data_IF_241572588980
#
_entry.id   IF_241572588980
#
_cell.length_a   1.000
_cell.length_b   1.000
_cell.length_c   1.000
_cell.angle_alpha   90.00
_cell.angle_beta   90.00
_cell.angle_gamma   90.00
#
_symmetry.space_group_name_H-M   'P 1'
#
loop_
_entity.id
_entity.type
_entity.pdbx_description
1 polymer ?
#
# COMPACT_ATOMS: atom_id res chain seq x y z
N UNK A 1 -2.90 11.57 -7.52
CA UNK A 1 -1.86 11.67 -8.05
C UNK A 1 -1.36 10.59 -8.58
N UNK A 2 -1.41 9.13 -8.30
CA UNK A 2 -1.22 8.08 -8.92
C UNK A 2 -1.14 7.82 -10.51
N UNK A 3 -3.20 8.47 -10.95
CA UNK A 3 -3.34 8.59 -12.28
C UNK A 3 -2.21 9.46 -13.04
N UNK A 4 -1.45 10.54 -12.51
CA UNK A 4 -0.70 11.71 -12.97
C UNK A 4 0.96 11.00 -12.98
N UNK A 5 1.27 10.45 -12.33
CA UNK A 5 2.79 9.64 -11.35
C UNK A 5 3.72 9.99 -12.34
N UNK A 6 3.54 9.26 -13.88
CA UNK A 6 4.34 9.85 -14.95
C UNK A 6 4.89 11.52 -15.20
N UNK A 7 3.92 12.56 -14.69
CA UNK A 7 4.53 13.83 -14.68
C UNK A 7 4.84 14.25 -13.79
N UNK A 8 4.03 13.58 -12.38
CA UNK A 8 5.08 14.15 -11.08
C UNK A 8 6.49 13.49 -10.94
N UNK A 9 6.18 12.47 -11.40
CA UNK A 9 8.06 11.51 -10.76
C UNK A 9 9.23 12.36 -11.51
N UNK A 10 9.34 13.16 -12.73
CA UNK A 10 10.48 13.67 -13.00
C UNK A 10 10.92 14.91 -11.90
N UNK A 11 10.05 15.09 -10.91
CA UNK A 11 9.96 16.31 -9.70
C UNK A 11 10.18 16.08 -8.48
N UNK A 12 10.35 14.84 -8.01
CA UNK A 12 10.52 14.29 -7.01
C UNK A 12 11.45 12.96 -7.07
N UNK A 13 12.39 13.14 -5.88
CA UNK A 13 13.60 12.40 -5.52
C UNK A 13 13.27 10.83 -5.35
N UNK A 14 11.54 10.83 -4.67
CA UNK A 14 10.83 9.49 -4.06
C UNK A 14 9.15 9.67 -4.19
N UNK A 15 9.00 8.88 -4.13
CA UNK A 15 7.38 8.83 -4.57
C UNK A 15 6.71 8.14 -2.57
N UNK A 16 6.18 8.41 -2.11
CA UNK A 16 5.59 7.77 -0.98
C UNK A 16 4.17 7.93 -0.78
N UNK A 17 3.42 6.46 -0.84
CA UNK A 17 2.17 6.15 -1.09
C UNK A 17 1.31 6.03 0.58
N UNK A 18 1.07 7.22 0.85
CA UNK A 18 0.36 7.34 1.80
C UNK A 18 -1.36 6.40 1.98
N UNK A 19 -0.80 5.25 2.39
CA UNK A 19 -2.59 4.34 1.45
C UNK A 19 -3.90 4.66 2.21
N UNK A 20 -3.68 5.36 3.64
CA UNK A 20 -4.83 5.60 4.41
C UNK A 20 -5.81 6.85 3.54
N UNK A 21 -5.41 7.59 2.91
CA UNK A 21 -6.06 8.43 2.23
C UNK A 21 -5.80 8.24 1.18
N UNK A 22 -5.12 7.46 0.52
CA UNK A 22 -5.27 6.62 -0.53
C UNK A 22 -6.79 5.89 -0.72
N UNK A 23 -6.46 4.70 0.40
CA UNK A 23 -8.20 3.87 0.66
C UNK A 23 -9.01 5.11 0.67
N UNK A 24 -9.09 6.55 1.09
CA UNK A 24 -10.35 7.46 1.90
C UNK A 24 -10.33 7.45 0.45
N UNK A 25 -10.02 8.22 -0.06
CA UNK A 25 -10.46 9.10 -1.71
C UNK A 25 -10.78 8.03 -2.92
N UNK A 26 -10.14 6.45 -2.56
CA UNK A 26 -10.50 5.45 -3.39
C UNK A 26 -12.11 5.05 -3.31
N UNK A 27 -12.56 4.85 -2.14
CA UNK A 27 -13.77 4.46 -1.61
C UNK A 27 -14.86 5.37 -1.13
N UNK A 28 -14.38 6.55 -1.27
CA UNK A 28 -15.14 7.69 -0.92
C UNK A 28 -15.72 7.61 0.67
N UNK A 29 -14.45 7.06 1.59
CA UNK A 29 -14.84 6.81 3.22
C UNK A 29 -13.71 7.61 3.96
N UNK A 30 -14.61 8.50 4.52
CA UNK A 30 -13.79 9.06 5.81
C UNK A 30 -13.84 8.09 6.84
N UNK A 31 -12.16 8.07 7.31
CA UNK A 31 -12.08 6.71 8.24
C UNK A 31 -12.45 7.44 9.56
N UNK A 32 -12.32 8.43 9.66
CA UNK A 32 -12.96 8.95 11.39
C UNK A 32 -14.67 8.54 11.72
N UNK A 33 -15.31 8.37 10.25
CA UNK A 33 -16.58 8.10 10.47
C UNK A 33 -16.73 6.81 9.90
N UNK A 34 -15.94 5.95 9.14
CA UNK A 34 -16.18 4.64 9.03
C UNK A 34 -16.32 3.16 9.73
N UNK A 35 -15.62 3.92 10.89
CA UNK A 35 -15.85 2.51 11.96
C UNK A 35 -17.43 2.48 12.91
N UNK A 36 -18.35 3.61 12.43
CA UNK A 36 -19.60 3.17 12.79
C UNK A 36 -19.90 2.51 11.52
N UNK A 37 -19.98 2.25 10.78
CA UNK A 37 -20.75 1.11 9.79
C UNK A 37 -19.79 -0.13 9.24
N UNK A 38 -18.49 -0.09 9.37
CA UNK A 38 -17.54 -0.82 8.74
C UNK A 38 -17.44 -2.44 9.12
N UNK A 39 -18.37 -2.48 10.27
CA UNK A 39 -17.91 -3.80 10.64
C UNK A 39 -19.22 -4.18 10.23
N UNK A 40 -20.44 -3.61 10.28
CA UNK A 40 -21.30 -4.02 9.41
C UNK A 40 -21.69 -4.20 7.90
N UNK A 41 -20.37 -3.46 7.18
CA UNK A 41 -20.19 -3.78 5.76
C UNK A 41 -19.15 -5.21 5.47
N UNK A 42 -18.40 -5.64 6.43
CA UNK A 42 -17.74 -6.50 6.78
C UNK A 42 -18.81 -8.12 6.96
N UNK A 43 -19.90 -7.98 7.95
CA UNK A 43 -19.94 -8.68 8.15
C UNK A 43 -21.64 -9.11 7.13
N UNK A 44 -21.87 -8.33 6.41
CA UNK A 44 -23.05 -8.27 5.19
C UNK A 44 -22.12 -8.62 3.88
N UNK A 45 -20.42 -9.09 3.85
CA UNK A 45 -19.96 -9.32 2.82
C UNK A 45 -19.71 -8.41 2.00
N UNK A 46 -19.51 -7.36 1.96
CA UNK A 46 -18.98 -5.66 1.19
C UNK A 46 -17.94 -5.74 0.92
N UNK A 47 -17.32 -5.99 2.21
CA UNK A 47 -15.49 -6.30 2.37
C UNK A 47 -15.28 -7.42 2.87
N UNK A 48 -14.31 -7.74 2.46
CA UNK A 48 -13.77 -9.11 3.05
C UNK A 48 -12.56 -8.51 4.56
N UNK A 49 -12.24 -8.04 4.58
CA UNK A 49 -12.35 -6.92 5.86
C UNK A 49 -12.15 -5.60 5.94
N UNK A 50 -11.81 -4.63 7.16
CA UNK A 50 -11.90 -3.69 7.10
C UNK A 50 -10.65 -2.71 5.97
N UNK A 51 -10.89 -2.20 4.79
CA UNK A 51 -9.76 -1.73 3.77
C UNK A 51 -8.86 -0.47 4.42
N UNK A 52 -8.68 -0.24 5.80
CA UNK A 52 -7.90 0.69 6.37
C UNK A 52 -6.80 -0.58 7.09
N UNK A 53 -7.26 -1.50 7.65
CA UNK A 53 -6.53 -2.57 8.22
C UNK A 53 -5.46 -2.97 7.28
N UNK A 54 -6.13 -3.94 6.21
CA UNK A 54 -5.69 -4.61 5.28
C UNK A 54 -5.93 -3.60 3.74
N UNK A 55 -4.82 -4.18 3.55
CA UNK A 55 -4.43 -3.02 1.77
C UNK A 55 -5.95 -3.92 0.62
N UNK A 56 -6.89 -2.93 0.45
CA UNK A 56 -7.55 -4.08 -1.07
C UNK A 56 -6.69 -3.72 -1.96
N UNK A 57 -6.50 -4.91 -2.60
CA UNK A 57 -5.61 -5.62 -3.33
C UNK A 57 -6.05 -4.87 -4.90
N UNK A 58 -7.59 -5.30 -4.85
CA UNK A 58 -8.42 -5.25 -6.34
C UNK A 58 -8.52 -3.10 -6.69
N UNK A 59 -8.45 -2.78 -5.67
CA UNK A 59 -8.83 -0.87 -5.96
C UNK A 59 -7.41 -0.46 -5.72
N UNK A 60 -7.16 -0.17 -4.10
CA UNK A 60 -6.12 0.65 -3.90
C UNK A 60 -4.84 0.28 -4.67
N UNK A 61 -4.66 -1.07 -4.70
CA UNK A 61 -3.74 -2.19 -5.33
C UNK A 61 -3.51 -1.79 -6.74
N UNK A 62 -4.58 -1.61 -6.95
CA UNK A 62 -4.51 -1.40 -8.46
C UNK A 62 -3.98 0.64 -8.74
N UNK A 63 -4.19 1.33 -7.82
CA UNK A 63 -3.54 2.29 -8.13
C UNK A 63 -1.93 2.47 -7.81
N UNK A 64 -1.78 1.53 -6.84
CA UNK A 64 -0.60 1.62 -5.98
C UNK A 64 0.55 1.21 -7.10
N UNK A 65 -0.44 0.13 -8.18
CA UNK A 65 0.99 -0.69 -9.23
C UNK A 65 0.71 0.44 -10.27
N UNK A 66 -0.36 1.43 -10.69
CA UNK A 66 -0.57 2.32 -11.61
C UNK A 66 0.14 3.38 -11.68
N UNK A 67 0.21 4.20 -10.08
CA UNK A 67 1.53 5.16 -9.90
C UNK A 67 3.21 4.35 -9.74
N UNK A 68 2.95 3.55 -9.48
CA UNK A 68 4.34 2.75 -9.51
C UNK A 68 5.30 2.66 -10.69
N UNK A 69 4.13 2.13 -11.43
CA UNK A 69 4.57 1.95 -12.70
C UNK A 69 4.84 2.96 -13.84
N UNK A 70 3.63 4.29 -13.90
CA UNK A 70 4.24 5.38 -14.59
C UNK A 70 5.20 6.09 -13.74
N UNK A 71 5.61 6.34 -12.27
CA UNK A 71 6.66 6.84 -11.53
C UNK A 71 7.74 6.23 -12.51
N UNK A 72 7.87 4.86 -12.16
CA UNK A 72 9.48 4.16 -13.20
C UNK A 72 9.35 4.33 -14.42
N UNK A 73 8.25 4.13 -15.08
CA UNK A 73 8.54 4.60 -16.73
C UNK A 73 8.85 6.25 -16.93
N UNK A 74 8.96 7.32 -15.61
CA UNK A 74 9.17 8.45 -16.57
C UNK A 74 10.64 9.09 -15.62
N UNK A 75 10.74 7.96 -14.65
CA UNK A 75 12.00 8.09 -13.60
C UNK A 75 12.87 6.89 -13.39
N UNK A 76 13.12 5.74 -14.09
CA UNK A 76 14.17 4.56 -13.28
C UNK A 76 14.49 4.26 -12.45
N UNK A 77 15.07 5.74 -11.84
CA UNK A 77 15.49 5.42 -10.56
C UNK A 77 14.92 6.12 -9.07
N UNK A 78 13.59 6.32 -9.36
CA UNK A 78 12.62 7.42 -8.44
C UNK A 78 12.03 5.90 -7.45
N UNK A 79 12.62 6.52 -5.98
CA UNK A 79 12.43 5.41 -4.99
C UNK A 79 10.89 5.46 -4.52
N UNK A 80 10.35 4.23 -4.61
CA UNK A 80 8.45 4.06 -3.86
C UNK A 80 8.78 3.69 -2.84
N UNK A 81 8.17 4.00 -2.10
CA UNK A 81 8.03 3.91 -0.42
C UNK A 81 6.39 3.81 -0.44
N UNK A 82 5.61 2.76 0.63
CA UNK A 82 4.31 2.45 1.46
C UNK A 82 4.12 3.74 2.87
N UNK A 83 3.44 4.72 3.37
CA UNK A 83 3.37 4.43 4.40
C UNK A 83 2.09 4.34 4.90
N UNK A 84 1.41 4.05 6.44
CA UNK A 84 0.52 3.74 6.84
C UNK A 84 0.56 3.00 7.56
N UNK A 85 -0.65 2.48 8.03
CA UNK A 85 -1.09 1.34 8.88
C UNK A 85 -0.56 -0.23 7.69
N UNK A 86 -0.69 0.03 6.78
CA UNK A 86 -0.72 -1.46 5.89
C UNK A 86 0.69 -1.44 5.47
N UNK A 87 1.74 -0.75 5.90
CA UNK A 87 3.44 -0.80 5.99
C UNK A 87 3.69 -1.84 7.27
N UNK A 88 3.17 -2.43 8.07
CA UNK A 88 3.17 -3.01 8.76
C UNK A 88 2.30 -4.60 8.78
N UNK A 89 1.49 -4.27 7.82
CA UNK A 89 0.85 -5.64 7.69
C UNK A 89 1.74 -6.73 6.37
N UNK A 90 1.73 -8.04 7.01
CA UNK A 90 2.65 -8.84 6.01
C UNK A 90 2.12 -9.40 4.15
N UNK A 91 0.78 -9.38 4.38
CA UNK A 91 0.12 -9.59 3.09
C UNK A 91 0.13 -7.94 2.30
N UNK A 92 0.02 -6.99 2.73
CA UNK A 92 0.44 -6.19 2.22
C UNK A 92 1.96 -5.74 2.13
N UNK A 93 2.99 -5.96 2.64
CA UNK A 93 4.10 -5.74 2.98
C UNK A 93 4.69 -6.70 1.29
N UNK A 94 3.82 -8.19 1.32
CA UNK A 94 3.72 -8.94 0.15
C UNK A 94 3.55 -8.19 -1.10
N UNK A 95 2.58 -7.42 -0.95
CA UNK A 95 1.69 -6.92 -2.28
C UNK A 95 3.04 -6.00 -2.90
N UNK A 96 3.54 -5.02 -1.80
CA UNK A 96 4.49 -3.87 -2.40
C UNK A 96 5.53 -4.44 -3.03
N UNK A 97 6.12 -5.12 -2.28
CA UNK A 97 7.43 -6.37 -2.55
C UNK A 97 7.61 -6.76 -4.17
N UNK A 98 6.18 -7.61 -4.52
CA UNK A 98 5.93 -7.90 -6.09
C UNK A 98 5.47 -6.88 -6.45
N UNK A 99 4.85 -5.55 -6.75
CA UNK A 99 4.70 -4.67 -7.17
C UNK A 99 6.19 -4.04 -7.42
N UNK A 100 7.29 -4.12 -6.94
CA UNK A 100 8.41 -3.42 -6.81
C UNK A 100 9.08 -1.94 -6.06
N UNK A 101 8.05 -1.89 -5.11
CA UNK A 101 8.42 -0.81 -4.18
C UNK A 101 9.60 -1.58 -3.40
N UNK A 102 10.50 -0.12 -3.13
CA UNK A 102 11.96 -0.48 -2.43
C UNK A 102 11.73 -0.67 -0.92
N UNK A 103 10.77 0.04 0.08
CA UNK A 103 10.74 0.01 1.24
C UNK A 103 9.32 0.41 1.57
N UNK A 104 9.00 -0.25 2.88
CA UNK A 104 7.39 -0.18 3.63
C UNK A 104 7.87 0.87 5.26
N UNK A 105 7.05 1.80 5.46
CA UNK A 105 7.10 2.33 6.49
C UNK A 105 6.32 2.08 7.67
N UNK A 106 6.36 2.03 8.67
CA UNK A 106 5.38 1.58 9.69
C UNK A 106 5.87 2.14 11.25
N UNK A 107 4.55 2.26 12.22
CA UNK A 107 4.74 2.74 13.66
C UNK A 107 5.92 1.96 14.21
N UNK A 108 6.40 2.32 15.16
CA UNK A 108 7.78 2.05 15.83
C UNK A 108 7.52 0.44 15.85
N UNK A 109 6.48 0.36 17.14
CA UNK A 109 5.97 -0.90 17.52
C UNK A 109 5.67 -1.96 16.22
N UNK A 110 5.34 -1.60 14.83
CA UNK A 110 5.33 -2.81 14.03
C UNK A 110 6.13 -3.08 13.14
N UNK A 111 7.35 -2.22 13.37
CA UNK A 111 8.95 -2.39 12.44
C UNK A 111 9.56 -3.79 13.12
N UNK A 112 9.27 -4.90 14.31
CA UNK A 112 9.94 -6.31 14.13
C UNK A 112 9.27 -6.92 13.19
N UNK A 113 7.51 -6.66 13.04
CA UNK A 113 6.68 -7.27 12.18
C UNK A 113 7.00 -7.34 10.87
N UNK A 114 7.18 -6.11 10.52
CA UNK A 114 7.83 -5.62 9.20
C UNK A 114 8.53 -6.18 8.76
N UNK A 115 10.19 -6.51 9.84
CA UNK A 115 11.33 -7.04 9.13
C UNK A 115 11.03 -8.55 9.22
N UNK A 116 10.16 -8.66 10.28
CA UNK A 116 10.05 -10.44 10.03
C UNK A 116 9.41 -10.76 8.42
N UNK A 117 8.78 -9.97 7.93
CA UNK A 117 7.23 -10.20 6.85
C UNK A 117 8.39 -9.85 5.75
N UNK A 118 9.36 -9.63 5.87
CA UNK A 118 9.81 -8.92 4.62
C UNK A 118 10.87 -10.05 4.38
N UNK A 119 11.75 -10.69 5.47
CA UNK A 119 12.88 -11.75 5.96
C UNK A 119 12.67 -13.03 4.89
N UNK A 120 10.92 -13.37 5.61
CA UNK A 120 10.48 -14.33 4.75
C UNK A 120 9.86 -14.54 3.43
N UNK A 121 8.97 -13.19 3.51
CA UNK A 121 9.16 -13.37 1.68
C UNK A 121 9.87 -13.17 1.06
N UNK A 122 11.47 -12.36 1.61
CA UNK A 122 12.65 -12.74 0.79
C UNK A 122 13.03 -14.09 0.50
N UNK A 123 12.95 -14.74 1.73
CA UNK A 123 13.33 -16.54 1.42
C UNK A 123 12.53 -17.00 0.82
N UNK A 124 11.19 -17.29 0.83
CA UNK A 124 10.51 -18.26 0.05
C UNK A 124 10.42 -17.79 -1.27
N UNK A 125 10.71 -16.24 -1.48
CA UNK A 125 10.96 -16.40 -3.17
C UNK A 125 12.32 -16.78 -3.94
N UNK A 126 12.99 -16.90 -3.04
CA UNK A 126 14.42 -17.05 -3.47
C UNK A 126 14.20 -19.10 -3.53
N UNK A 127 13.24 -19.89 -2.57
CA UNK A 127 13.15 -21.41 -2.86
C UNK A 127 11.99 -22.07 -3.96
N UNK A 128 11.28 -20.93 -4.06
CA UNK A 128 9.98 -21.16 -5.57
C UNK A 128 10.44 -20.64 -6.31
#
# INVERSE_FOLDING_TARGET
AALRAGEIAPYCSFLSFGTNDLTQMTYGLSRDDAGRFMSTYVQQGVFPEDPFHMLDQDGVGELLQLGAARGREAQPGVTLSICGEHGGNPESIAFCRAAGFDYVSCSPFRVPVARLAAAQLAITHKIG
#
